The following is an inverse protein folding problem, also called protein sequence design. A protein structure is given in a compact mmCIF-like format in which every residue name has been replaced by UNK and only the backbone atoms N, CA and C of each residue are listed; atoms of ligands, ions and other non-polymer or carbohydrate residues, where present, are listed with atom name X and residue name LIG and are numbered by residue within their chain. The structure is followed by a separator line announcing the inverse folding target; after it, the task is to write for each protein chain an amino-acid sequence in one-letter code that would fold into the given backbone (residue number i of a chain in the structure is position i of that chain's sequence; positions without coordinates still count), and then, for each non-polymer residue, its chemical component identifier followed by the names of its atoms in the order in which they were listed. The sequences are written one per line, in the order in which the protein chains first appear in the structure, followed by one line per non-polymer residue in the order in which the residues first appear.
data_IF_384170783335
#
_entry.id   IF_384170783335
#
_cell.length_a   1.000
_cell.length_b   1.000
_cell.length_c   1.000
_cell.angle_alpha   90.00
_cell.angle_beta   90.00
_cell.angle_gamma   90.00
#
_symmetry.space_group_name_H-M   'P 1'
#
loop_
_entity.id
_entity.type
_entity.pdbx_description
1 polymer ?
#
# COMPACT_ATOMS: atom_id res chain seq x y z
N UNK A 1 -13.02 -3.93 41.44
CA UNK A 1 -12.87 -2.26 41.18
C UNK A 1 -11.56 -1.92 41.52
N UNK A 2 -10.35 -2.93 41.62
CA UNK A 2 -8.89 -2.27 41.64
C UNK A 2 -8.22 -2.62 40.32
N UNK A 3 -8.51 -3.28 39.36
CA UNK A 3 -7.90 -3.41 38.43
C UNK A 3 -8.02 -2.69 37.63
N UNK A 4 -8.61 -1.64 37.38
CA UNK A 4 -9.49 -1.06 36.51
C UNK A 4 -8.29 0.55 36.62
N UNK A 5 -7.90 0.92 37.74
CA UNK A 5 -6.95 1.87 37.79
C UNK A 5 -5.90 1.73 37.83
N UNK A 6 -5.29 0.70 37.44
CA UNK A 6 -3.94 0.48 36.89
C UNK A 6 -2.78 0.87 35.34
N UNK A 7 -4.16 0.75 34.53
CA UNK A 7 -4.01 0.63 33.04
C UNK A 7 -3.78 2.41 32.74
N UNK A 8 -4.86 3.01 33.37
CA UNK A 8 -5.48 4.28 32.93
C UNK A 8 -4.20 5.44 33.58
N UNK A 9 -3.32 5.21 34.75
CA UNK A 9 -2.26 5.83 35.18
C UNK A 9 -0.76 5.40 33.93
N UNK A 10 -1.19 4.51 33.34
CA UNK A 10 0.39 3.88 32.73
C UNK A 10 -0.01 4.74 31.63
N UNK A 11 -0.88 5.22 31.17
CA UNK A 11 -1.40 6.62 29.45
C UNK A 11 -0.71 7.72 29.74
N UNK A 12 -1.53 8.69 31.46
CA UNK A 12 -0.84 9.47 31.60
C UNK A 12 0.65 10.16 31.90
N UNK A 13 1.61 8.77 32.43
CA UNK A 13 3.14 9.44 32.47
C UNK A 13 3.59 9.35 31.43
N UNK A 14 3.47 8.54 30.08
CA UNK A 14 4.34 8.66 29.22
C UNK A 14 4.29 10.08 28.31
N UNK A 15 2.56 10.21 28.22
CA UNK A 15 2.08 12.09 28.22
C UNK A 15 3.31 13.08 28.25
N UNK A 16 3.82 13.21 29.94
CA UNK A 16 4.24 14.17 30.50
C UNK A 16 6.00 13.62 30.26
N UNK A 17 6.10 12.79 30.15
CA UNK A 17 7.68 12.03 29.42
C UNK A 17 8.01 13.23 28.19
N UNK A 18 6.90 13.36 27.11
CA UNK A 18 7.42 13.66 25.80
C UNK A 18 7.87 15.13 26.13
N UNK A 19 7.29 15.97 26.64
CA UNK A 19 7.44 17.05 27.05
C UNK A 19 8.49 17.39 27.56
N UNK A 20 9.11 16.93 28.83
CA UNK A 20 10.63 17.21 29.42
C UNK A 20 11.57 15.97 29.00
N UNK A 21 11.77 15.10 27.78
CA UNK A 21 12.87 14.26 27.35
C UNK A 21 13.41 15.31 26.14
N UNK A 22 14.26 16.54 26.70
CA UNK A 22 15.42 16.39 26.41
C UNK A 22 16.40 14.75 26.25
N UNK A 23 16.13 13.92 25.07
CA UNK A 23 17.02 13.39 24.51
C UNK A 23 18.09 12.30 25.21
N UNK A 24 17.87 11.47 26.46
CA UNK A 24 18.50 10.40 26.52
C UNK A 24 18.53 9.27 25.69
N UNK A 25 18.88 9.07 24.53
CA UNK A 25 19.27 8.70 22.98
C UNK A 25 19.13 7.28 23.74
N UNK A 26 19.22 6.40 24.31
CA UNK A 26 20.30 5.14 24.16
C UNK A 26 18.96 4.11 24.39
N UNK A 27 17.43 4.31 23.43
CA UNK A 27 16.58 2.88 23.91
C UNK A 27 16.99 2.31 22.46
N UNK A 28 17.46 0.88 22.57
CA UNK A 28 17.87 0.19 21.75
C UNK A 28 16.59 -1.22 21.91
N UNK A 29 15.90 -1.65 21.09
CA UNK A 29 14.94 -2.69 21.07
C UNK A 29 15.67 -4.14 20.83
N UNK A 30 15.25 -4.90 22.24
CA UNK A 30 15.69 -6.62 22.56
C UNK A 30 14.97 -7.54 21.98
N UNK A 31 14.07 -6.89 21.25
CA UNK A 31 13.14 -7.97 20.20
C UNK A 31 11.88 -6.71 19.42
N UNK A 32 11.65 -7.90 18.56
CA UNK A 32 10.63 -6.97 17.66
C UNK A 32 9.69 -6.25 17.92
N UNK A 33 8.69 -7.09 19.24
CA UNK A 33 7.70 -6.56 19.86
C UNK A 33 7.91 -5.13 20.57
N UNK A 34 8.86 -5.39 20.82
CA UNK A 34 9.79 -3.83 21.81
C UNK A 34 9.89 -2.86 20.39
N UNK A 35 10.54 -2.86 19.41
CA UNK A 35 11.03 -2.07 18.53
C UNK A 35 9.48 -1.95 17.88
N UNK A 36 8.69 -2.77 17.47
CA UNK A 36 7.24 -2.25 17.26
C UNK A 36 6.39 -1.42 18.03
N UNK A 37 6.54 -1.14 19.39
CA UNK A 37 5.90 -0.76 20.35
C UNK A 37 6.34 0.35 20.12
N UNK A 38 7.78 0.64 20.33
CA UNK A 38 8.26 1.91 20.06
C UNK A 38 7.79 2.75 18.94
N UNK A 39 7.68 2.16 18.17
CA UNK A 39 7.14 3.09 16.56
C UNK A 39 5.75 3.26 16.32
N UNK A 40 4.82 2.06 17.03
CA UNK A 40 3.45 3.02 17.42
C UNK A 40 3.21 3.84 18.39
N UNK A 41 4.27 4.06 18.83
CA UNK A 41 4.04 5.72 20.12
C UNK A 41 4.84 6.77 19.23
N UNK A 42 5.66 6.46 18.14
CA UNK A 42 5.99 7.83 17.22
C UNK A 42 4.98 7.96 16.70
N UNK A 43 4.50 9.83 16.92
CA UNK A 43 3.79 10.36 16.08
C UNK A 43 3.58 10.10 14.77
N UNK A 44 1.93 9.07 13.74
CA UNK A 44 2.37 8.99 12.71
C UNK A 44 1.83 10.33 11.81
N UNK A 45 0.99 11.04 12.13
CA UNK A 45 0.16 12.53 11.33
C UNK A 45 0.13 13.89 12.09
N UNK A 46 0.58 14.11 13.28
CA UNK A 46 0.32 15.38 13.51
C UNK A 46 1.29 16.23 13.70
N UNK A 47 3.11 15.88 13.07
CA UNK A 47 3.86 16.91 12.58
C UNK A 47 4.20 16.01 11.89
N UNK A 48 4.34 16.46 10.58
CA UNK A 48 5.29 16.44 9.29
C UNK A 48 6.12 16.79 9.29
N UNK A 49 7.33 16.85 9.40
CA UNK A 49 8.84 17.46 8.96
C UNK A 49 8.67 17.80 7.85
N UNK A 50 9.28 19.37 7.38
CA UNK A 50 9.73 19.72 6.28
C UNK A 50 10.53 18.49 5.38
N UNK A 51 10.14 18.39 4.05
CA UNK A 51 11.14 17.22 3.10
C UNK A 51 12.61 17.98 3.40
N UNK A 52 12.97 19.13 3.45
CA UNK A 52 14.53 20.12 3.19
C UNK A 52 14.84 18.75 4.63
N UNK A 53 14.30 18.68 6.15
CA UNK A 53 14.72 17.89 6.95
C UNK A 53 15.10 16.78 7.16
N UNK A 54 14.29 15.85 6.44
CA UNK A 54 14.13 14.68 5.93
C UNK A 54 15.53 14.35 4.97
N UNK A 55 15.29 15.05 4.02
CA UNK A 55 16.31 15.46 3.13
C UNK A 55 17.65 15.43 3.42
N UNK A 56 18.22 16.40 4.63
CA UNK A 56 19.33 16.78 5.73
C UNK A 56 19.80 15.34 6.10
N UNK A 57 19.12 14.67 6.62
CA UNK A 57 18.92 13.23 7.38
C UNK A 57 19.42 12.37 6.10
N UNK A 58 18.34 12.26 5.57
CA UNK A 58 19.10 11.29 4.07
C UNK A 58 20.31 11.56 3.83
N UNK A 59 20.95 12.77 3.68
CA UNK A 59 22.25 13.33 2.93
C UNK A 59 23.26 13.10 3.94
N UNK A 60 23.06 13.23 5.39
CA UNK A 60 23.94 12.76 6.19
C UNK A 60 24.11 11.25 6.25
N UNK A 61 23.08 10.79 6.06
CA UNK A 61 23.43 9.12 6.17
C UNK A 61 24.21 8.66 4.78
N UNK A 62 24.28 9.65 3.73
CA UNK A 62 24.73 8.62 2.21
C UNK A 62 26.35 9.62 2.44
N UNK A 63 26.60 10.37 3.50
CA UNK A 63 27.77 11.33 3.60
C UNK A 63 28.86 10.35 4.26
N UNK A 64 29.92 11.28 4.07
CA UNK A 64 30.99 10.72 5.30
C UNK A 64 31.09 10.51 6.83
N UNK A 65 30.46 11.56 6.79
CA UNK A 65 29.83 11.98 8.20
C UNK A 65 29.46 10.95 9.31
N UNK A 66 28.50 10.14 8.48
CA UNK A 66 27.75 9.38 9.32
C UNK A 66 28.45 8.02 9.56
N UNK A 67 29.31 7.82 9.19
CA UNK A 67 30.29 6.60 9.07
C UNK A 67 29.63 5.45 8.53
N UNK A 68 28.07 5.40 7.90
CA UNK A 68 27.55 3.99 7.87
C UNK A 68 28.08 3.64 6.29
N UNK A 69 28.93 4.10 5.35
CA UNK A 69 29.25 3.51 4.05
C UNK A 69 28.40 3.95 2.76
N UNK A 70 26.81 4.30 3.18
CA UNK A 70 25.51 3.87 2.39
C UNK A 70 26.12 5.13 1.19
N UNK A 71 25.62 4.69 0.02
CA UNK A 71 25.28 4.97 -1.25
C UNK A 71 24.33 5.14 -1.87
N UNK A 72 23.01 5.95 -2.07
CA UNK A 72 22.36 5.50 -2.94
C UNK A 72 22.51 4.89 -4.16
N UNK A 73 23.24 4.48 -4.90
CA UNK A 73 23.70 3.66 -5.66
C UNK A 73 23.73 2.01 -5.59
N UNK A 74 23.54 1.91 -3.78
CA UNK A 74 23.50 0.20 -3.53
C UNK A 74 22.19 -0.04 -3.72
N UNK A 75 21.13 1.03 -3.76
CA UNK A 75 19.78 0.74 -3.89
C UNK A 75 19.48 0.31 -4.93
N UNK A 76 20.49 0.08 -6.56
CA UNK A 76 20.27 -0.72 -7.63
C UNK A 76 19.37 0.46 -8.43
N UNK A 77 18.74 -0.26 -9.60
CA UNK A 77 17.71 0.29 -9.79
C UNK A 77 16.35 0.83 -9.29
N UNK A 78 16.45 2.06 -8.88
CA UNK A 78 14.82 2.33 -8.03
C UNK A 78 13.46 2.82 -8.77
N UNK A 79 13.08 2.07 -8.35
CA UNK A 79 11.20 2.21 -9.42
C UNK A 79 10.57 2.99 -8.20
N UNK A 80 9.91 4.14 -8.25
CA UNK A 80 9.63 5.02 -7.78
C UNK A 80 8.01 4.72 -7.73
N UNK A 81 6.81 4.59 -6.97
CA UNK A 81 5.76 4.54 -7.45
C UNK A 81 4.44 5.43 -6.81
N UNK A 82 3.85 5.77 -6.96
CA UNK A 82 2.74 7.01 -6.37
C UNK A 82 1.38 6.42 -6.79
N UNK A 83 0.40 7.22 -6.22
CA UNK A 83 -1.18 7.13 -6.71
C UNK A 83 -1.89 7.18 -5.75
N UNK A 84 -3.47 6.95 -5.87
CA UNK A 84 -4.01 6.67 -4.40
C UNK A 84 -4.74 4.87 -4.65
N UNK A 85 -4.90 4.57 -5.72
CA UNK A 85 -5.69 3.07 -5.47
C UNK A 85 -4.38 1.94 -6.64
N UNK A 86 -3.86 1.44 -6.19
CA UNK A 86 -3.22 0.19 -6.78
C UNK A 86 -1.58 0.17 -6.34
N UNK A 87 -0.90 0.82 -6.01
CA UNK A 87 0.34 1.38 -5.55
C UNK A 87 0.78 0.00 -5.34
N UNK A 88 0.86 -0.57 -4.23
CA UNK A 88 1.68 -1.36 -3.62
C UNK A 88 1.29 -2.85 -4.76
N UNK A 89 -0.02 -2.85 -5.65
CA UNK A 89 -0.18 -4.16 -6.50
C UNK A 89 0.99 -3.79 -7.48
N UNK A 90 0.71 -2.89 -7.92
CA UNK A 90 2.01 -2.16 -9.25
C UNK A 90 3.27 -2.80 -8.59
N UNK A 91 3.81 -1.89 -7.20
CA UNK A 91 5.01 -2.36 -6.49
C UNK A 91 5.45 -3.75 -6.71
N UNK A 92 4.44 -4.66 -5.98
CA UNK A 92 4.36 -5.74 -6.04
C UNK A 92 4.54 -6.39 -7.30
N UNK A 93 4.13 -6.24 -8.61
CA UNK A 93 4.41 -6.92 -10.15
C UNK A 93 5.35 -6.54 -10.47
N UNK A 94 5.88 -5.13 -10.42
CA UNK A 94 7.60 -4.99 -10.35
C UNK A 94 8.65 -5.87 -9.82
N UNK A 95 8.67 -5.79 -8.75
CA UNK A 95 9.28 -6.73 -7.42
C UNK A 95 9.15 -8.37 -8.57
N UNK A 96 7.84 -8.90 -8.78
CA UNK A 96 8.13 -9.99 -9.11
C UNK A 96 8.52 -10.34 -10.61
N UNK A 97 8.17 -9.36 -11.33
CA UNK A 97 8.93 -9.78 -12.52
C UNK A 97 9.97 -9.88 -13.19
N UNK A 98 10.69 -8.29 -11.86
CA UNK A 98 12.25 -8.47 -12.01
C UNK A 98 12.65 -9.49 -10.72
N UNK A 99 12.54 -10.32 -9.71
CA UNK A 99 12.91 -11.16 -9.22
C UNK A 99 12.73 -12.93 -10.33
N UNK A 100 11.71 -12.68 -11.21
CA UNK A 100 11.53 -13.86 -12.24
C UNK A 100 12.55 -13.70 -13.51
N UNK A 101 13.16 -12.30 -13.19
CA UNK A 101 14.35 -12.11 -14.53
C UNK A 101 15.71 -11.92 -13.87
N UNK A 102 15.89 -12.58 -12.63
CA UNK A 102 16.66 -13.13 -11.98
C UNK A 102 17.40 -12.49 -11.19
N UNK A 103 16.89 -11.11 -10.75
CA UNK A 103 17.60 -9.87 -10.14
C UNK A 103 17.17 -9.65 -8.57
N UNK A 104 17.90 -9.42 -7.57
CA UNK A 104 17.93 -9.56 -6.15
C UNK A 104 17.01 -8.23 -5.94
N UNK A 105 16.33 -8.23 -5.44
CA UNK A 105 15.17 -7.13 -5.25
C UNK A 105 14.75 -6.51 -3.57
N UNK A 106 14.70 -5.38 -3.67
CA UNK A 106 14.42 -5.29 -2.33
C UNK A 106 12.37 -4.05 -2.76
N UNK A 107 11.30 -4.43 -1.74
CA UNK A 107 10.45 -3.96 -2.29
C UNK A 107 10.14 -3.15 -0.61
N UNK A 108 9.41 -2.24 -0.77
CA UNK A 108 9.13 -1.09 0.41
C UNK A 108 7.85 -0.60 0.29
N UNK A 109 7.03 -1.42 0.76
CA UNK A 109 5.11 -0.73 0.59
C UNK A 109 4.75 -0.45 1.99
N UNK A 110 3.57 0.31 1.77
CA UNK A 110 2.41 0.79 2.92
C UNK A 110 1.01 0.89 2.61
N UNK A 111 0.30 0.68 3.46
CA UNK A 111 0.54 0.42 5.07
C UNK A 111 0.48 -1.27 4.58
N UNK A 112 0.85 -1.61 5.78
CA UNK A 112 0.83 -3.22 6.54
C UNK A 112 -0.49 -3.42 6.73
N UNK A 113 -0.79 -4.82 6.87
CA UNK A 113 -2.41 -5.83 6.95
C UNK A 113 -2.05 -6.11 8.48
N UNK A 114 -0.84 -7.00 8.84
CA UNK A 114 -0.75 -7.38 9.98
C UNK A 114 0.43 -7.14 10.97
N UNK A 115 1.78 -7.09 10.04
CA UNK A 115 2.85 -7.14 10.80
C UNK A 115 3.48 -5.95 10.16
N UNK A 116 4.40 -5.03 10.34
CA UNK A 116 4.71 -3.74 10.20
C UNK A 116 6.39 -4.46 9.18
N UNK A 117 6.31 -5.87 9.70
CA UNK A 117 7.65 -6.32 8.70
C UNK A 117 7.20 -6.63 7.55
N UNK A 118 6.07 -6.83 7.02
CA UNK A 118 5.07 -6.43 5.57
C UNK A 118 5.93 -5.56 4.47
N UNK A 119 6.13 -4.44 4.93
CA UNK A 119 6.48 -3.25 4.54
C UNK A 119 7.95 -3.30 3.47
N UNK A 120 9.03 -4.85 4.40
CA UNK A 120 9.98 -4.31 3.67
C UNK A 120 9.80 -6.06 3.44
N UNK A 121 10.51 -6.33 2.21
CA UNK A 121 10.56 -7.30 1.34
C UNK A 121 11.83 -7.48 0.68
N UNK A 122 12.51 -8.32 1.08
CA UNK A 122 13.64 -9.04 -0.08
C UNK A 122 13.71 -10.36 -0.66
N UNK A 123 14.14 -9.97 -1.95
CA UNK A 123 13.74 -11.36 -2.93
C UNK A 123 12.01 -11.97 -2.87
N UNK A 124 11.21 -11.13 -2.33
CA UNK A 124 9.56 -11.29 -1.82
C UNK A 124 9.51 -11.83 -0.31
N UNK A 125 10.59 -12.36 -0.24
CA UNK A 125 9.74 -13.01 1.46
C UNK A 125 10.13 -11.32 2.40
N UNK A 126 9.40 -11.43 3.57
CA UNK A 126 9.14 -10.34 4.66
C UNK A 126 10.66 -10.26 5.22
N UNK A 127 11.46 -9.44 5.70
CA UNK A 127 12.45 -9.22 6.70
C UNK A 127 12.17 -10.06 8.01
N UNK A 128 13.08 -10.98 8.65
CA UNK A 128 12.97 -11.77 9.87
C UNK A 128 12.92 -10.56 10.74
N UNK A 129 12.37 -11.13 12.28
CA UNK A 129 12.18 -9.96 13.53
C UNK A 129 13.53 -9.61 13.58
N UNK A 130 15.06 -10.28 13.82
CA UNK A 130 16.00 -10.08 14.17
C UNK A 130 16.44 -8.82 12.83
N UNK A 131 15.94 -9.24 12.10
CA UNK A 131 17.04 -7.97 10.61
C UNK A 131 16.38 -6.71 11.37
N UNK A 132 15.00 -6.90 11.60
CA UNK A 132 13.83 -5.55 11.92
C UNK A 132 14.52 -4.88 12.79
N UNK A 133 14.85 -5.59 14.18
CA UNK A 133 15.14 -4.85 15.15
C UNK A 133 17.27 -4.52 15.07
N UNK A 134 17.58 -5.24 14.06
CA UNK A 134 19.45 -4.76 13.80
C UNK A 134 18.80 -3.25 13.11
N UNK A 135 18.03 -3.33 12.10
CA UNK A 135 17.78 -1.97 11.58
C UNK A 135 16.93 -0.75 12.29
N UNK A 136 15.90 -0.61 13.49
CA UNK A 136 15.87 -0.36 14.04
C UNK A 136 16.67 -0.01 14.97
N UNK A 137 17.83 -0.67 15.38
CA UNK A 137 18.28 -0.22 16.64
C UNK A 137 20.22 0.90 15.34
N UNK A 138 20.44 0.19 14.51
CA UNK A 138 20.71 1.19 13.55
C UNK A 138 20.49 2.46 13.40
N UNK A 139 19.29 2.51 12.83
CA UNK A 139 18.37 3.87 13.22
C UNK A 139 18.53 4.62 13.81
N UNK A 140 18.19 3.98 15.62
CA UNK A 140 18.80 4.53 16.60
C UNK A 140 19.91 5.35 16.38
N UNK A 141 20.82 4.20 16.21
CA UNK A 141 22.29 4.84 16.56
C UNK A 141 22.54 6.46 15.53
N UNK A 142 21.82 6.23 14.52
CA UNK A 142 22.56 7.20 13.62
C UNK A 142 21.49 8.37 13.65
N UNK A 143 20.45 8.34 14.46
CA UNK A 143 19.43 9.49 15.17
C UNK A 143 21.01 10.20 16.45
N UNK A 144 21.07 9.33 17.20
CA UNK A 144 22.18 9.62 18.11
C UNK A 144 22.91 10.84 17.51
N UNK A 145 23.87 9.95 16.90
CA UNK A 145 24.79 10.98 16.23
C UNK A 145 24.62 12.26 15.17
N UNK A 146 23.51 12.02 14.59
CA UNK A 146 22.97 13.08 13.89
C UNK A 146 22.49 14.33 14.94
N UNK A 147 22.17 13.94 16.20
CA UNK A 147 22.03 14.78 17.07
C UNK A 147 23.34 15.42 17.92
N UNK A 148 24.21 15.07 17.42
CA UNK A 148 25.69 16.15 18.06
C UNK A 148 25.35 17.03 17.55
N UNK A 149 24.97 17.30 16.01
CA UNK A 149 25.17 18.25 15.06
C UNK A 149 23.97 19.02 15.03
N UNK A 150 22.85 18.56 15.27
CA UNK A 150 21.91 19.02 14.42
C UNK A 150 20.58 18.72 15.79
N UNK A 151 20.53 19.00 16.93
CA UNK A 151 19.50 18.63 17.78
C UNK A 151 18.19 18.56 17.45
N UNK A 152 17.42 19.14 16.71
CA UNK A 152 16.11 19.20 16.32
C UNK A 152 15.36 18.36 15.35
N UNK A 153 15.89 17.43 14.62
CA UNK A 153 15.38 16.80 14.05
C UNK A 153 14.95 15.42 14.39
N UNK A 154 13.88 15.02 14.72
CA UNK A 154 12.84 13.87 14.99
C UNK A 154 12.44 13.54 13.73
N UNK A 155 12.61 11.90 13.55
CA UNK A 155 11.99 11.54 12.23
C UNK A 155 10.48 10.92 12.70
N UNK A 156 9.65 11.19 12.30
CA UNK A 156 8.31 10.54 12.34
C UNK A 156 8.45 9.10 11.73
N UNK A 157 6.99 7.91 12.30
CA UNK A 157 6.96 6.77 12.08
C UNK A 157 7.47 6.75 11.06
N UNK A 158 7.16 7.30 9.33
CA UNK A 158 6.79 6.62 7.98
C UNK A 158 8.70 6.89 7.80
N UNK A 159 9.43 8.16 8.63
CA UNK A 159 10.50 8.38 8.07
C UNK A 159 11.43 7.50 8.28
N UNK A 160 10.85 7.09 9.83
CA UNK A 160 12.21 5.77 10.42
C UNK A 160 11.72 4.57 9.66
N UNK A 161 10.74 4.00 9.12
CA UNK A 161 10.49 2.95 8.40
C UNK A 161 11.29 3.10 6.83
N UNK A 162 11.30 3.96 6.47
CA UNK A 162 11.81 4.48 5.19
C UNK A 162 13.70 4.54 5.12
N UNK A 163 14.11 4.98 6.43
CA UNK A 163 15.63 4.67 7.01
C UNK A 163 16.18 3.60 7.23
N UNK A 164 15.17 2.50 7.54
CA UNK A 164 15.70 1.51 8.09
C UNK A 164 15.27 0.75 7.00
N UNK A 165 14.58 1.34 5.70
CA UNK A 165 14.73 0.16 4.34
C UNK A 165 16.17 0.24 3.52
N UNK A 166 16.27 1.55 4.15
CA UNK A 166 17.78 2.13 3.32
C UNK A 166 18.79 1.02 3.99
N UNK A 167 18.92 0.79 4.82
CA UNK A 167 20.05 0.06 5.77
C UNK A 167 19.98 -1.36 5.28
N UNK A 168 18.48 -1.83 5.09
CA UNK A 168 18.18 -3.02 5.52
C UNK A 168 18.82 -3.53 3.67
N UNK A 169 18.25 -2.36 2.64
CA UNK A 169 18.43 -2.91 1.33
C UNK A 169 19.86 -2.76 0.40
N UNK A 170 20.31 -1.73 1.33
CA UNK A 170 21.90 -1.47 1.00
C UNK A 170 22.63 -2.92 2.02
N UNK A 171 22.53 -3.51 3.12
CA UNK A 171 22.93 -4.75 3.63
C UNK A 171 23.26 -5.56 2.92
N UNK A 172 21.90 -6.09 2.02
CA UNK A 172 21.89 -7.36 1.50
C UNK A 172 22.02 -7.33 0.03
N UNK A 173 22.59 -5.80 -0.40
CA UNK A 173 23.11 -5.34 -2.04
C UNK A 173 21.86 -5.80 -2.88
N UNK A 174 20.86 -5.22 -2.71
CA UNK A 174 19.60 -5.26 -4.07
C UNK A 174 20.04 -4.95 -4.92
N UNK A 175 19.40 -5.47 -6.17
CA UNK A 175 19.97 -4.97 -7.44
C UNK A 175 19.08 -3.86 -7.88
N UNK A 176 17.48 -4.06 -7.20
CA UNK A 176 16.51 -3.56 -7.86
C UNK A 176 15.66 -2.84 -6.61
N UNK A 177 15.25 -1.32 -6.36
CA UNK A 177 14.68 -1.24 -5.22
C UNK A 177 13.35 -0.22 -6.05
N UNK A 178 12.24 -1.11 -5.36
CA UNK A 178 10.57 -0.72 -5.69
C UNK A 178 10.71 -0.36 -4.37
N UNK A 179 9.80 0.99 -4.42
CA UNK A 179 9.60 2.15 -3.92
C UNK A 179 8.05 2.73 -3.94
N UNK A 180 7.19 2.27 -2.37
CA UNK A 180 6.11 2.54 -2.85
C UNK A 180 5.84 4.35 -1.66
N UNK A 181 5.37 5.08 -2.24
CA UNK A 181 5.09 6.26 -1.51
C UNK A 181 4.29 6.43 -0.43
N UNK A 182 4.02 6.92 0.71
CA UNK A 182 3.34 6.91 2.01
C UNK A 182 2.01 7.57 1.49
N UNK A 183 2.20 8.77 1.20
CA UNK A 183 1.11 9.48 1.37
C UNK A 183 1.53 10.92 0.20
N UNK A 184 0.94 11.09 -0.86
CA UNK A 184 0.86 11.72 -1.53
C UNK A 184 2.19 11.87 -2.70
N UNK A 185 3.26 12.37 -3.18
CA UNK A 185 4.28 12.37 -3.70
C UNK A 185 5.71 13.87 -3.53
N UNK A 186 4.84 14.79 -3.79
CA UNK A 186 5.95 15.87 -3.70
C UNK A 186 6.46 16.34 -2.73
N UNK A 187 5.82 15.79 -1.33
CA UNK A 187 6.50 16.06 0.00
C UNK A 187 6.63 14.88 0.58
N UNK A 188 6.52 14.11 0.10
CA UNK A 188 6.22 12.30 0.56
C UNK A 188 7.88 11.98 1.03
N UNK A 189 8.25 11.31 2.27
CA UNK A 189 9.66 10.62 2.49
C UNK A 189 10.56 10.15 1.36
N UNK A 190 9.67 9.19 0.79
CA UNK A 190 10.22 8.45 0.08
C UNK A 190 10.81 9.74 -1.46
N UNK A 191 10.41 10.82 -1.32
CA UNK A 191 10.91 11.83 -2.43
C UNK A 191 12.10 12.41 -2.48
N UNK A 192 12.64 12.35 -0.83
CA UNK A 192 14.25 12.60 -1.16
C UNK A 192 15.22 11.61 -2.12
N UNK A 193 14.88 10.56 -2.37
CA UNK A 193 15.27 9.86 -3.53
C UNK A 193 15.20 10.89 -4.97
N UNK A 194 16.48 10.88 -5.48
CA UNK A 194 16.73 11.90 -6.54
C UNK A 194 16.41 11.44 -7.79
N UNK A 195 16.86 10.22 -7.84
CA UNK A 195 17.22 9.98 -9.16
C UNK A 195 17.08 8.43 -9.26
N UNK A 196 15.56 8.32 -9.28
CA UNK A 196 15.28 7.07 -9.32
C UNK A 196 15.06 6.72 -11.30
N UNK A 197 15.41 4.88 -11.17
CA UNK A 197 15.48 4.94 -13.07
C UNK A 197 13.91 4.35 -13.75
N UNK A 198 12.78 4.97 -12.83
CA UNK A 198 11.49 4.91 -13.22
C UNK A 198 10.73 5.41 -12.20
N UNK A 199 10.00 6.39 -12.78
CA UNK A 199 8.42 6.62 -11.76
C UNK A 199 7.26 6.31 -12.61
N UNK A 200 6.39 5.75 -11.32
CA UNK A 200 5.24 5.40 -12.05
C UNK A 200 3.86 5.79 -11.40
N UNK A 201 2.54 6.31 -11.77
CA UNK A 201 1.77 7.16 -10.91
C UNK A 201 0.70 6.46 -11.46
N UNK A 202 -0.25 5.24 -10.56
CA UNK A 202 -1.21 4.71 -10.92
C UNK A 202 -2.83 5.49 -10.51
N UNK A 203 -3.73 5.24 -10.48
CA UNK A 203 -4.81 5.56 -10.68
C UNK A 203 -5.36 6.61 -9.28
N UNK A 204 -5.57 7.78 -9.88
CA UNK A 204 -5.81 8.70 -8.78
C UNK A 204 -7.46 8.95 -8.73
N UNK A 205 -8.08 8.90 -7.60
CA UNK A 205 -9.38 8.84 -6.92
C UNK A 205 -8.98 10.18 -5.58
N UNK A 206 -10.38 10.62 -5.07
CA UNK A 206 -10.71 11.04 -4.10
C UNK A 206 -10.35 10.36 -2.54
N UNK A 207 -8.75 10.50 -2.12
CA UNK A 207 -8.48 10.31 -1.05
C UNK A 207 -7.70 11.38 -0.07
N UNK A 208 -7.93 11.48 1.23
CA UNK A 208 -6.65 11.94 1.92
C UNK A 208 -7.04 13.41 2.03
N UNK A 209 -7.98 13.94 1.50
CA UNK A 209 -8.46 15.41 0.75
C UNK A 209 -8.02 16.09 1.68
N UNK A 210 -8.18 16.08 3.18
CA UNK A 210 -7.30 17.13 4.09
C UNK A 210 -5.93 17.43 3.89
N UNK A 211 -4.79 16.33 3.20
CA UNK A 211 -3.19 16.80 2.99
C UNK A 211 -3.31 17.48 2.13
N UNK A 212 -4.29 16.65 0.73
CA UNK A 212 -4.03 16.22 -0.75
C UNK A 212 -4.14 16.79 -1.35
N UNK A 213 -5.48 18.14 -0.91
CA UNK A 213 -6.45 18.96 -2.02
C UNK A 213 -7.64 18.18 -2.19
N UNK A 214 -8.61 18.83 -2.28
CA UNK A 214 -10.25 18.51 -2.78
C UNK A 214 -10.77 18.43 -4.29
N UNK A 215 -9.82 17.91 -4.72
CA UNK A 215 -9.83 17.89 -6.26
C UNK A 215 -8.89 17.09 -6.95
N UNK A 216 -9.51 16.55 -7.94
CA UNK A 216 -8.19 15.75 -8.29
C UNK A 216 -7.14 16.12 -9.21
N UNK A 217 -7.08 17.03 -9.56
CA UNK A 217 -6.13 17.83 -10.32
C UNK A 217 -4.98 18.27 -9.12
N UNK A 218 -5.69 18.71 -8.30
CA UNK A 218 -4.78 18.92 -6.54
C UNK A 218 -3.89 17.52 -6.05
N UNK A 219 -4.61 16.59 -6.35
CA UNK A 219 -4.30 15.65 -5.51
C UNK A 219 -3.24 14.62 -6.71
N UNK A 220 -3.50 14.81 -7.81
CA UNK A 220 -2.51 14.77 -9.21
C UNK A 220 -1.28 15.19 -9.05
N UNK A 221 -1.76 16.51 -8.82
CA UNK A 221 -0.17 17.57 -8.60
C UNK A 221 0.67 17.30 -7.26
N UNK A 222 0.57 16.65 -6.39
CA UNK A 222 0.72 16.41 -5.08
C UNK A 222 1.77 14.88 -6.08
N UNK A 223 1.15 14.21 -6.30
CA UNK A 223 1.51 12.91 -6.97
C UNK A 223 2.46 13.02 -7.98
N UNK A 224 2.04 13.69 -8.52
CA UNK A 224 3.12 14.34 -10.04
C UNK A 224 4.87 14.97 -9.70
N UNK A 225 4.73 15.20 -8.29
CA UNK A 225 5.59 15.47 -7.47
C UNK A 225 7.07 14.40 -7.15
N UNK A 226 6.81 13.55 -7.64
CA UNK A 226 7.63 12.48 -7.87
C UNK A 226 8.59 11.93 -9.19
N UNK A 227 7.97 13.21 -10.37
CA UNK A 227 8.43 13.07 -11.70
C UNK A 227 9.39 13.62 -11.19
N UNK A 228 10.92 13.24 -12.50
CA UNK A 228 11.91 13.72 -12.11
C UNK A 228 12.48 13.98 -12.93
N UNK A 229 13.27 15.14 -13.44
CA UNK A 229 13.94 15.27 -14.75
C UNK A 229 14.82 14.37 -15.25
N UNK A 230 14.61 13.73 -16.70
CA UNK A 230 15.08 12.96 -17.82
C UNK A 230 14.31 11.56 -16.87
N UNK A 231 13.86 11.19 -16.13
CA UNK A 231 13.39 10.56 -15.23
C UNK A 231 11.94 9.76 -16.45
N UNK A 232 11.71 8.40 -16.87
CA UNK A 232 10.91 8.10 -18.07
C UNK A 232 9.34 8.13 -16.51
N UNK A 233 8.11 8.43 -16.60
CA UNK A 233 7.20 8.37 -15.97
C UNK A 233 6.10 7.56 -16.61
N UNK A 234 5.76 6.59 -16.34
CA UNK A 234 4.29 5.58 -16.44
C UNK A 234 3.18 6.17 -16.25
N UNK A 235 1.64 6.42 -15.92
CA UNK A 235 1.32 6.46 -15.96
C UNK A 235 -0.75 5.81 -16.31
N UNK A 236 -1.58 5.90 -15.27
CA UNK A 236 -3.01 5.17 -15.83
C UNK A 236 -3.35 6.85 -16.09
N UNK A 237 -3.90 6.51 -17.21
CA UNK A 237 -4.80 7.68 -18.82
C UNK A 237 -6.61 7.09 -18.25
N UNK A 238 -6.86 7.43 -17.20
CA UNK A 238 -8.27 7.18 -16.50
C UNK A 238 -9.39 8.40 -16.93
N UNK A 239 -8.34 9.66 -16.13
CA UNK A 239 -8.99 10.77 -16.49
C UNK A 239 -8.76 12.05 -17.01
N UNK A 240 -8.98 12.41 -17.68
CA UNK A 240 -8.17 13.54 -18.58
C UNK A 240 -7.80 14.75 -17.75
N UNK A 241 -8.39 14.80 -16.71
CA UNK A 241 -8.27 16.84 -15.86
C UNK A 241 -6.35 16.09 -15.02
N UNK A 242 -6.48 14.80 -14.57
CA UNK A 242 -5.69 13.73 -13.74
C UNK A 242 -4.30 13.96 -15.15
N UNK A 243 -4.71 13.44 -16.25
CA UNK A 243 -3.40 13.14 -17.45
C UNK A 243 -2.45 14.43 -17.57
N UNK A 244 -3.57 15.52 -18.12
CA UNK A 244 -3.12 16.85 -18.17
C UNK A 244 -1.98 17.14 -16.89
N UNK A 245 -2.43 17.04 -15.52
CA UNK A 245 -1.13 17.46 -14.89
C UNK A 245 0.33 16.26 -14.79
N UNK A 246 -0.23 15.43 -15.35
CA UNK A 246 1.32 14.44 -15.18
C UNK A 246 1.83 15.03 -16.57
N UNK A 247 1.20 15.07 -17.86
CA UNK A 247 2.06 15.98 -18.83
C UNK A 247 2.63 16.80 -18.80
N UNK A 248 1.98 18.02 -18.53
CA UNK A 248 2.34 19.42 -18.01
C UNK A 248 3.60 18.72 -16.65
N UNK A 249 3.76 18.00 -16.08
CA UNK A 249 4.99 17.98 -15.28
C UNK A 249 5.69 17.39 -15.97
N UNK A 250 5.80 16.57 -16.39
CA UNK A 250 6.71 15.64 -17.28
C UNK A 250 7.22 16.39 -18.18
N UNK A 251 6.51 17.38 -19.32
CA UNK A 251 6.65 18.65 -19.91
C UNK A 251 7.92 19.82 -19.60
N UNK A 252 7.46 20.37 -17.94
CA UNK A 252 7.91 20.67 -17.22
C UNK A 252 9.45 20.47 -16.97
N UNK A 253 9.38 19.20 -16.59
CA UNK A 253 10.92 18.50 -16.02
C UNK A 253 11.15 17.57 -17.19
N UNK A 254 11.71 17.58 -18.89
CA UNK A 254 11.88 17.17 -19.82
C UNK A 254 11.74 15.28 -19.69
N UNK A 255 10.82 15.09 -18.69
CA UNK A 255 10.55 13.27 -18.71
C UNK A 255 9.97 13.20 -19.72
N UNK A 256 9.91 11.90 -20.64
CA UNK A 256 9.43 11.14 -21.33
C UNK A 256 7.66 10.87 -20.67
N UNK A 257 6.89 10.90 -20.78
CA UNK A 257 5.48 10.28 -20.64
C UNK A 257 4.63 9.42 -21.11
N UNK A 258 4.66 8.25 -20.38
CA UNK A 258 3.93 6.89 -21.05
C UNK A 258 2.64 6.86 -20.45
N UNK A 259 1.52 6.43 -21.06
CA UNK A 259 0.29 6.49 -20.45
C UNK A 259 -0.42 5.12 -20.67
N UNK A 260 -0.87 4.55 -19.98
CA UNK A 260 -1.59 3.02 -19.83
C UNK A 260 -3.11 3.63 -19.88
N UNK A 261 -3.69 3.81 -21.08
CA UNK A 261 -5.18 3.80 -21.16
C UNK A 261 -6.24 2.50 -21.06
N UNK A 262 -7.34 2.67 -20.92
CA UNK A 262 -8.39 1.36 -21.01
C UNK A 262 -8.55 0.67 -22.50
N UNK A 263 -7.18 0.86 -23.22
CA UNK A 263 -7.58 0.19 -24.61
C UNK A 263 -5.76 -0.39 -24.68
N UNK A 264 -5.47 -0.63 -23.62
CA UNK A 264 -3.91 -0.99 -23.28
C UNK A 264 -3.84 -2.09 -22.75
N UNK A 265 -4.90 -2.68 -22.34
CA UNK A 265 -5.17 -4.48 -22.02
C UNK A 265 -6.74 -4.36 -22.06
N UNK A 266 -7.41 -5.76 -22.27
CA UNK A 266 -8.32 -6.31 -22.06
C UNK A 266 -8.07 -7.48 -21.35
N UNK A 267 -9.34 -7.51 -20.09
CA UNK A 267 -10.05 -8.63 -19.82
C UNK A 267 -10.68 -9.92 -20.69
N UNK A 268 -10.49 -11.28 -20.24
CA UNK A 268 -10.77 -12.57 -21.24
C UNK A 268 -12.02 -13.04 -21.06
N UNK A 269 -11.41 -12.73 -19.05
CA UNK A 269 -12.07 -13.58 -18.16
C UNK A 269 -11.79 -13.99 -17.15
N UNK A 270 -12.37 -14.66 -15.93
CA UNK A 270 -12.13 -15.50 -14.99
C UNK A 270 -11.92 -16.52 -14.98
N UNK A 271 -11.29 -17.83 -14.77
CA UNK A 271 -11.23 -19.43 -14.92
C UNK A 271 -10.24 -19.54 -13.71
N UNK A 272 -10.77 -20.44 -13.25
CA UNK A 272 -9.84 -21.40 -11.89
C UNK A 272 -9.31 -19.90 -10.94
N UNK A 273 -9.89 -19.16 -10.46
CA UNK A 273 -9.53 -17.96 -9.48
C UNK A 273 -8.14 -17.16 -10.26
N UNK A 274 -8.08 -17.19 -11.49
CA UNK A 274 -7.17 -16.42 -12.04
C UNK A 274 -8.16 -15.76 -13.30
N UNK A 275 -7.64 -14.19 -13.41
CA UNK A 275 -8.01 -13.30 -14.36
C UNK A 275 -7.21 -13.47 -15.87
N UNK A 276 -7.58 -13.75 -16.82
CA UNK A 276 -6.98 -13.75 -17.78
C UNK A 276 -7.44 -12.24 -18.67
N UNK A 277 -6.11 -12.17 -19.00
CA UNK A 277 -5.87 -10.75 -19.66
C UNK A 277 -4.67 -10.94 -20.62
N UNK A 278 -5.41 -9.92 -21.73
CA UNK A 278 -3.91 -9.47 -22.87
C UNK A 278 -3.26 -7.90 -22.70
N UNK A 279 -2.50 -7.73 -22.87
CA UNK A 279 -1.66 -6.06 -23.08
C UNK A 279 -1.21 -5.89 -24.21
N UNK A 280 -1.71 -4.74 -24.74
CA UNK A 280 -0.66 -4.15 -25.74
C UNK A 280 0.55 -4.03 -25.61
N UNK A 281 1.39 -4.99 -25.71
CA UNK A 281 3.02 -4.30 -25.50
C UNK A 281 3.29 -3.82 -26.69
N UNK A 282 4.22 -2.48 -26.52
CA UNK A 282 5.24 -1.89 -27.68
C UNK A 282 6.69 -2.48 -28.16
N UNK A 283 6.64 -3.87 -27.32
CA UNK A 283 7.78 -4.63 -28.22
C UNK A 283 7.42 -5.64 -28.17
N UNK A 284 6.63 -6.49 -27.94
CA UNK A 284 5.88 -7.85 -27.80
C UNK A 284 4.84 -7.90 -28.78
N UNK A 285 4.09 -7.18 -29.00
CA UNK A 285 3.28 -6.97 -29.41
C UNK A 285 1.85 -7.09 -28.40
N UNK A 286 0.68 -8.29 -28.96
CA UNK A 286 -0.03 -8.72 -28.05
C UNK A 286 0.45 -9.82 -26.85
N UNK A 287 0.38 -9.57 -25.82
CA UNK A 287 1.16 -10.52 -24.69
C UNK A 287 -0.76 -11.02 -24.05
N UNK A 288 -0.56 -12.09 -24.11
CA UNK A 288 -2.09 -13.15 -22.85
C UNK A 288 -0.75 -13.52 -21.77
N UNK A 289 -1.77 -12.84 -20.61
CA UNK A 289 -1.60 -12.94 -19.33
C UNK A 289 -2.42 -13.33 -18.60
N UNK A 290 -1.96 -14.02 -17.50
CA UNK A 290 -2.75 -14.51 -16.46
C UNK A 290 -2.26 -14.07 -15.02
N UNK A 291 -3.22 -13.43 -14.21
CA UNK A 291 -2.81 -13.50 -12.63
C UNK A 291 -3.45 -14.01 -11.67
N UNK A 292 -3.00 -14.43 -10.95
CA UNK A 292 -3.00 -15.24 -10.19
C UNK A 292 -4.46 -14.80 -8.37
N UNK A 293 -5.69 -14.22 -9.08
CA UNK A 293 -6.16 -13.41 -9.05
C UNK A 293 -7.85 -13.24 -9.44
N UNK A 294 -8.82 -13.09 -8.41
CA UNK A 294 -10.11 -12.70 -9.06
C UNK A 294 -10.61 -11.30 -9.23
N UNK A 295 -9.38 -10.06 -8.37
CA UNK A 295 -9.81 -9.20 -8.87
C UNK A 295 -9.28 -7.91 -10.08
N UNK A 296 -10.52 -7.69 -10.73
CA UNK A 296 -10.32 -7.07 -12.08
C UNK A 296 -9.60 -5.88 -12.25
N UNK A 297 -9.50 -5.17 -11.56
CA UNK A 297 -8.49 -4.03 -11.26
C UNK A 297 -6.99 -4.63 -11.49
N UNK A 298 -6.88 -6.03 -10.83
CA UNK A 298 -5.47 -6.12 -11.16
C UNK A 298 -4.76 -6.35 -13.00
N UNK A 299 -6.06 -6.28 -13.90
CA UNK A 299 -5.34 -6.13 -14.96
C UNK A 299 -4.66 -4.66 -15.21
N UNK A 300 -5.43 -3.69 -15.01
CA UNK A 300 -4.76 -2.71 -15.32
C UNK A 300 -3.76 -2.24 -14.62
N UNK A 301 -3.39 -2.64 -13.00
CA UNK A 301 -2.41 -2.69 -12.60
C UNK A 301 -1.29 -3.49 -12.97
N UNK A 302 -1.27 -4.54 -13.57
CA UNK A 302 -0.56 -5.68 -14.37
C UNK A 302 0.07 -5.06 -15.73
N UNK A 303 -1.07 -4.44 -16.43
CA UNK A 303 -0.56 -3.76 -17.48
C UNK A 303 0.26 -2.09 -17.18
N UNK A 304 0.17 -1.81 -16.40
CA UNK A 304 1.14 -0.85 -15.83
C UNK A 304 2.35 -1.37 -15.79
N UNK A 305 2.60 -2.73 -15.08
CA UNK A 305 3.78 -3.42 -14.73
C UNK A 305 5.04 -3.51 -16.12
N UNK A 306 3.80 -4.06 -16.67
CA UNK A 306 4.48 -4.42 -17.70
C UNK A 306 5.31 -3.39 -18.66
N UNK A 307 4.13 -2.07 -18.48
CA UNK A 307 5.02 -1.24 -19.55
C UNK A 307 5.90 -0.35 -19.01
N UNK A 308 5.78 -0.30 -17.79
CA UNK A 308 7.74 -0.36 -16.90
C UNK A 308 8.56 -1.32 -16.99
N UNK A 309 8.33 -2.52 -16.80
CA UNK A 309 9.21 -3.23 -16.78
C UNK A 309 10.00 -3.09 -18.31
N UNK A 310 8.64 -2.94 -19.48
CA UNK A 310 9.85 -2.90 -20.67
C UNK A 310 10.74 -1.93 -20.86
N UNK A 311 10.19 -0.48 -20.90
CA UNK A 311 10.93 0.55 -20.88
C UNK A 311 11.84 0.95 -19.75
N UNK A 312 12.27 -0.06 -18.78
CA UNK A 312 13.36 -0.55 -18.03
C UNK A 312 14.23 -1.61 -18.64
N UNK A 313 14.27 -2.06 -19.41
CA UNK A 313 14.36 -2.89 -20.05
C UNK A 313 15.48 -1.95 -21.36
N UNK A 314 14.25 -1.31 -21.96
CA UNK A 314 14.50 -0.04 -23.33
C UNK A 314 15.69 0.50 -22.69
N UNK A 315 15.29 1.44 -22.15
CA UNK A 315 16.72 2.06 -21.20
C UNK A 315 18.13 1.24 -20.83
N UNK A 316 18.07 -0.08 -20.79
CA UNK A 316 19.33 -0.49 -20.90
C UNK A 316 19.57 -0.91 -18.84
N UNK A 317 18.47 -0.17 -18.41
CA UNK A 317 18.80 -0.40 -16.72
C UNK A 317 18.34 -2.35 -16.21
N UNK A 318 17.16 -2.51 -16.77
CA UNK A 318 16.90 -3.63 -16.53
C UNK A 318 16.94 -4.87 -17.76
N UNK A 319 18.69 -5.62 -17.99
CA UNK A 319 18.54 -5.90 -19.18
C UNK A 319 18.19 -7.68 -19.35
N UNK A 320 18.10 -8.10 -18.42
CA UNK A 320 17.87 -9.72 -17.61
C UNK A 320 16.02 -9.33 -17.83
N UNK A 321 15.25 -8.67 -17.81
CA UNK A 321 13.84 -8.70 -18.20
C UNK A 321 13.36 -9.09 -19.81
N UNK A 322 12.64 -9.99 -19.57
CA UNK A 322 12.01 -10.59 -21.13
C UNK A 322 10.96 -10.90 -21.50
N UNK A 323 10.25 -11.42 -22.33
CA UNK A 323 8.85 -11.92 -22.13
C UNK A 323 8.19 -12.62 -21.31
N UNK A 324 9.07 -13.96 -21.18
CA UNK A 324 8.97 -15.14 -20.50
C UNK A 324 9.06 -14.80 -18.95
N UNK A 325 9.79 -13.90 -18.64
CA UNK A 325 9.91 -13.04 -17.14
C UNK A 325 9.03 -12.29 -16.99
N UNK A 326 8.38 -11.48 -17.72
CA UNK A 326 7.00 -11.03 -17.42
C UNK A 326 5.77 -11.58 -17.14
N UNK A 327 5.58 -12.53 -18.27
CA UNK A 327 4.49 -13.84 -17.65
C UNK A 327 4.38 -14.15 -16.41
N UNK A 328 6.06 -15.04 -15.86
CA UNK A 328 5.75 -15.66 -14.92
C UNK A 328 5.81 -14.63 -13.65
N UNK A 329 6.35 -13.26 -14.15
CA UNK A 329 5.98 -12.63 -12.71
C UNK A 329 4.60 -12.12 -12.51
N UNK A 330 3.93 -11.79 -13.62
CA UNK A 330 2.78 -11.39 -13.43
C UNK A 330 1.73 -12.32 -12.75
N UNK A 331 1.72 -13.93 -13.46
CA UNK A 331 1.30 -15.08 -12.75
C UNK A 331 1.82 -15.51 -11.43
N UNK A 332 2.55 -15.53 -10.20
CA UNK A 332 3.64 -15.75 -9.68
C UNK A 332 3.11 -14.37 -8.29
N UNK A 333 3.00 -13.14 -8.91
CA UNK A 333 2.64 -12.19 -7.94
C UNK A 333 1.49 -12.42 -7.13
N UNK A 334 1.47 -12.15 -5.94
CA UNK A 334 0.45 -12.68 -4.69
C UNK A 334 0.74 -10.91 -3.84
N UNK A 335 -0.50 -10.37 -3.77
CA UNK A 335 -0.49 -9.11 -3.11
C UNK A 335 -1.72 -9.89 -2.00
N UNK A 336 -1.84 -9.61 -0.56
CA UNK A 336 -2.73 -9.61 0.76
C UNK A 336 -3.67 -8.72 0.35
N UNK A 337 -4.85 -8.79 0.78
CA UNK A 337 -5.73 -8.02 1.20
C UNK A 337 -6.13 -7.60 -0.18
N UNK A 338 -6.30 -8.20 -1.75
CA UNK A 338 -6.36 -7.70 -2.49
C UNK A 338 -7.40 -8.43 -3.65
N UNK A 339 -8.68 -8.88 -3.37
CA UNK A 339 -9.81 -10.05 -4.07
C UNK A 339 -9.28 -11.27 -3.13
N UNK A 340 -8.18 -11.44 -2.16
CA UNK A 340 -7.68 -12.21 -1.77
C UNK A 340 -8.51 -13.89 -1.22
N UNK A 341 -8.46 -15.26 -1.56
CA UNK A 341 -9.57 -15.92 -1.09
C UNK A 341 -8.34 -16.70 -0.14
N UNK A 342 -8.98 -16.27 1.43
CA UNK A 342 -8.32 -16.40 2.53
C UNK A 342 -8.56 -18.06 2.98
N UNK A 343 -9.94 -18.51 2.84
CA UNK A 343 -10.66 -19.45 3.06
C UNK A 343 -11.46 -19.78 1.82
N UNK A 344 -12.31 -21.06 1.54
CA UNK A 344 -12.87 -21.52 0.01
C UNK A 344 -14.00 -20.36 0.31
N UNK A 345 -14.20 -19.47 -0.80
CA UNK A 345 -15.02 -18.54 -0.85
C UNK A 345 -15.37 -17.93 -0.44
N UNK A 346 -13.86 -17.46 0.87
CA UNK A 346 -13.66 -16.12 1.40
C UNK A 346 -13.08 -15.34 1.19
N UNK A 347 -13.51 -14.10 0.68
CA UNK A 347 -12.45 -13.09 0.00
C UNK A 347 -12.09 -12.20 0.72
N UNK A 348 -11.04 -11.42 1.03
CA UNK A 348 -10.83 -10.44 1.97
C UNK A 348 -10.58 -8.80 0.41
N UNK A 349 -10.55 -7.77 0.71
CA UNK A 349 -10.15 -6.69 -0.04
C UNK A 349 -10.39 -5.47 0.67
N UNK A 350 -9.31 -4.97 0.60
CA UNK A 350 -8.69 -3.74 1.60
C UNK A 350 -9.82 -2.19 0.55
N UNK A 351 -10.25 -1.96 -0.28
CA UNK A 351 -11.21 -1.23 -0.56
C UNK A 351 -11.05 -0.65 0.36
N UNK A 352 -11.51 0.65 0.00
CA UNK A 352 -11.93 2.05 1.67
C UNK A 352 -11.87 3.56 0.89
N UNK A 353 -12.26 3.35 -0.42
CA UNK A 353 -12.91 4.57 -0.79
C UNK A 353 -13.44 4.52 -2.37
N UNK A 354 -14.29 5.34 -2.46
CA UNK A 354 -15.89 5.14 -3.54
C UNK A 354 -14.93 4.57 -4.94
N UNK A 355 -13.48 4.51 -5.53
CA UNK A 355 -12.97 4.46 -6.24
C UNK A 355 -12.92 3.02 -6.05
N UNK A 356 -12.34 2.49 -4.77
CA UNK A 356 -11.55 1.04 -4.68
C UNK A 356 -13.15 0.12 -4.46
N UNK A 357 -13.86 1.06 -4.16
CA UNK A 357 -15.46 -0.29 -3.82
C UNK A 357 -15.90 -0.31 -5.36
N UNK A 358 -15.74 0.95 -6.26
CA UNK A 358 -16.13 0.52 -7.44
C UNK A 358 -15.46 -0.86 -8.05
N UNK A 359 -13.87 -0.49 -8.17
CA UNK A 359 -13.31 -1.61 -8.89
C UNK A 359 -13.68 -3.19 -8.25
N UNK A 360 -14.07 -2.92 -6.11
CA UNK A 360 -14.35 -4.12 -6.03
C UNK A 360 -15.31 -4.92 -6.49
N UNK A 361 -17.22 -4.30 -6.86
CA UNK A 361 -18.32 -4.07 -7.39
C UNK A 361 -17.59 -4.72 -8.75
N UNK A 362 -17.07 -3.96 -9.31
CA UNK A 362 -16.46 -4.77 -11.16
C UNK A 362 -15.76 -6.27 -11.06
N UNK A 363 -15.29 -6.19 -10.10
CA UNK A 363 -14.64 -7.85 -9.43
C UNK A 363 -15.82 -8.55 -9.33
N UNK A 364 -17.02 -8.55 -8.46
CA UNK A 364 -17.69 -9.25 -7.80
C UNK A 364 -18.73 -9.32 -8.79
N UNK A 365 -18.74 -8.89 -10.31
CA UNK A 365 -19.99 -8.46 -10.98
C UNK A 365 -19.28 -9.74 -12.00
N UNK A 366 -18.07 -9.72 -12.49
CA UNK A 366 -17.24 -10.86 -13.65
C UNK A 366 -17.24 -11.95 -12.54
N UNK A 367 -17.14 -12.46 -11.33
CA UNK A 367 -17.18 -13.47 -10.97
C UNK A 367 -18.19 -14.53 -11.13
N UNK A 368 -19.40 -14.31 -10.84
CA UNK A 368 -20.71 -14.57 -11.35
C UNK A 368 -21.29 -15.97 -10.22
N UNK A 369 -20.94 -15.55 -9.14
CA UNK A 369 -21.01 -16.04 -7.87
C UNK A 369 -22.30 -17.08 -7.51
N UNK A 370 -22.06 -18.20 -6.92
CA UNK A 370 -23.58 -18.92 -6.81
C UNK A 370 -24.48 -17.88 -5.29
N UNK A 371 -25.56 -18.10 -4.66
CA UNK A 371 -25.90 -17.66 -3.62
C UNK A 371 -26.07 -18.39 -2.85
N UNK A 372 -25.51 -18.14 -1.39
CA UNK A 372 -25.66 -17.07 -0.82
C UNK A 372 -24.65 -16.17 -1.06
N UNK A 373 -24.58 -15.40 -1.56
CA UNK A 373 -22.98 -13.98 -1.35
C UNK A 373 -23.92 -12.75 -0.19
N UNK A 374 -22.74 -12.60 0.36
CA UNK A 374 -22.67 -12.36 1.81
C UNK A 374 -21.55 -11.15 1.89
N UNK A 375 -21.99 -9.85 2.39
CA UNK A 375 -20.81 -9.22 2.43
C UNK A 375 -20.33 -8.48 4.01
N UNK A 376 -19.37 -8.86 4.19
CA UNK A 376 -19.23 -8.05 5.77
C UNK A 376 -18.30 -7.19 5.57
N UNK A 377 -19.08 -5.72 6.36
CA UNK A 377 -18.45 -4.43 5.72
C UNK A 377 -17.87 -3.84 7.28
N UNK A 378 -16.82 -2.85 7.43
CA UNK A 378 -16.67 -1.70 8.32
C UNK A 378 -15.75 -1.03 7.62
N UNK A 379 -16.08 0.52 8.52
CA UNK A 379 -15.17 1.22 7.50
C UNK A 379 -14.42 2.40 9.07
N UNK A 380 -13.87 3.49 8.65
CA UNK A 380 -12.78 3.80 9.34
C UNK A 380 -13.29 5.69 9.11
N UNK A 381 -13.71 6.54 10.19
CA UNK A 381 -13.72 8.01 10.45
C UNK A 381 -14.02 8.61 9.68
N UNK A 382 -12.47 8.51 8.98
CA UNK A 382 -12.11 9.37 7.92
C UNK A 382 -12.53 9.52 6.67
N UNK A 383 -12.93 8.60 6.10
CA UNK A 383 -13.54 7.89 4.92
C UNK A 383 -14.94 8.17 4.78
N UNK A 384 -15.69 8.44 3.41
CA UNK A 384 -16.54 8.62 2.67
C UNK A 384 -17.31 7.27 2.81
N UNK A 385 -17.93 6.64 4.04
CA UNK A 385 -18.66 5.68 4.05
C UNK A 385 -19.69 5.49 3.51
N UNK A 386 -20.31 6.60 3.43
CA UNK A 386 -21.68 6.83 3.05
C UNK A 386 -21.92 6.52 1.78
N UNK A 387 -20.93 7.35 0.95
CA UNK A 387 -21.25 6.88 -0.48
C UNK A 387 -20.42 5.05 -0.91
N UNK A 388 -19.64 4.76 -0.06
CA UNK A 388 -19.28 3.18 -0.53
C UNK A 388 -21.00 2.24 0.26
N UNK A 389 -21.13 2.64 1.36
CA UNK A 389 -22.72 1.87 1.45
C UNK A 389 -23.31 1.98 0.22
N UNK A 390 -23.43 3.13 -0.20
CA UNK A 390 -24.58 3.50 -1.65
C UNK A 390 -24.55 2.24 -2.74
N UNK A 391 -23.17 2.36 -2.88
CA UNK A 391 -22.55 1.76 -3.66
C UNK A 391 -22.64 0.58 -4.22
N UNK A 392 -22.42 -0.32 -2.58
CA UNK A 392 -22.95 -1.76 -2.34
C UNK A 392 -24.16 -2.44 -2.11
N UNK A 393 -24.91 -1.30 -1.47
CA UNK A 393 -26.50 -1.96 -1.26
C UNK A 393 -26.84 -1.88 -2.80
N UNK A 394 -27.17 -1.31 -3.71
CA UNK A 394 -26.85 -0.79 -5.02
C UNK A 394 -26.79 -2.47 -6.04
N UNK A 395 -25.57 -3.11 -5.75
CA UNK A 395 -25.48 -4.93 -6.01
C UNK A 395 -26.29 -5.24 -6.03
N UNK A 396 -27.17 -5.70 -7.29
CA UNK A 396 -27.99 -7.00 -7.12
C UNK A 396 -27.43 -8.24 -6.46
N UNK A 397 -26.39 -8.91 -6.85
CA UNK A 397 -25.84 -9.92 -6.33
C UNK A 397 -25.64 -10.26 -5.04
N UNK A 398 -25.69 -9.22 -4.11
CA UNK A 398 -25.22 -9.30 -2.97
C UNK A 398 -26.71 -9.65 -2.13
N UNK A 399 -26.90 -10.76 -1.79
CA UNK A 399 -27.95 -11.15 -1.10
C UNK A 399 -28.05 -10.83 0.97
N UNK A 400 -27.28 -10.42 1.43
CA UNK A 400 -27.52 -9.67 2.46
C UNK A 400 -26.27 -8.95 3.24
N UNK A 401 -26.11 -8.22 4.15
CA UNK A 401 -25.18 -7.00 4.70
C UNK A 401 -24.94 -7.93 6.01
N UNK A 402 -23.95 -8.20 6.55
CA UNK A 402 -22.87 -7.97 7.86
C UNK A 402 -22.09 -6.97 8.21
N UNK A 403 -22.51 -6.49 9.38
CA UNK A 403 -21.60 -5.53 9.91
C UNK A 403 -20.91 -5.53 11.19
N UNK A 404 -19.54 -5.15 11.39
CA UNK A 404 -18.61 -5.19 12.40
C UNK A 404 -18.13 -4.38 12.38
N UNK A 405 -17.61 -4.06 14.27
CA UNK A 405 -16.81 -2.86 13.95
C UNK A 405 -15.58 -3.41 14.16
N UNK A 406 -14.25 -2.15 13.47
CA UNK A 406 -12.98 -2.77 13.93
C UNK A 406 -12.54 -2.19 15.11
N UNK A 407 -11.36 -2.67 15.93
CA UNK A 407 -10.85 -2.22 17.24
C UNK A 407 -10.50 -0.71 17.30
N UNK A 408 -10.62 -0.62 18.45
CA UNK A 408 -9.91 0.66 18.71
C UNK A 408 -10.68 2.25 18.09
N UNK A 409 -10.30 3.43 18.11
CA UNK A 409 -10.52 4.86 18.20
C UNK A 409 -11.21 4.77 16.70
N UNK A 410 -11.00 4.57 16.08
CA UNK A 410 -10.77 4.91 13.88
C UNK A 410 -11.97 4.21 13.50
N UNK A 411 -12.51 2.57 13.94
CA UNK A 411 -14.00 2.47 13.44
C UNK A 411 -14.82 3.64 13.92
N UNK A 412 -15.76 3.22 13.01
CA UNK A 412 -17.47 3.93 12.61
C UNK A 412 -18.23 3.05 13.60
N UNK A 413 -18.38 3.38 14.37
CA UNK A 413 -19.87 3.04 15.85
C UNK A 413 -20.72 1.99 14.92
N UNK A 414 -20.72 0.42 15.07
CA UNK A 414 -21.56 -0.44 14.50
C UNK A 414 -23.40 0.11 14.09
N UNK A 415 -23.46 0.86 14.98
CA UNK A 415 -24.92 1.32 15.02
C UNK A 415 -25.17 2.45 14.20
N UNK A 416 -24.05 3.40 13.74
CA UNK A 416 -24.21 4.20 12.74
C UNK A 416 -24.13 3.58 11.61
N UNK A 417 -22.87 2.41 11.52
CA UNK A 417 -23.28 1.85 10.03
C UNK A 417 -24.30 0.93 9.57
N UNK A 418 -24.94 0.28 10.91
CA UNK A 418 -26.40 -0.34 10.57
C UNK A 418 -27.53 0.47 10.21
N UNK A 419 -27.79 1.41 10.66
CA UNK A 419 -28.51 2.32 10.31
C UNK A 419 -27.99 3.33 9.07
N UNK A 420 -27.13 3.48 8.27
CA UNK A 420 -26.55 3.61 7.00
C UNK A 420 -26.94 2.51 6.02
N UNK A 421 -27.04 1.62 6.46
CA UNK A 421 -27.16 0.24 5.12
C UNK A 421 -28.56 -0.62 5.21
N UNK A 422 -29.38 0.23 6.54
CA UNK A 422 -30.61 -0.03 7.11
C UNK A 422 -31.77 0.92 5.84
N UNK A 423 -31.14 2.27 5.90
CA UNK A 423 -32.03 3.00 5.19
C UNK A 423 -31.77 2.96 3.68
N UNK A 424 -31.16 2.18 3.06
CA UNK A 424 -30.61 2.26 1.79
C UNK A 424 -30.40 0.50 1.11
N UNK A 425 -31.30 -0.24 1.46
CA UNK A 425 -31.62 -1.66 1.27
C UNK A 425 -32.94 -2.27 1.98
N UNK A 426 -33.58 -2.75 1.36
CA UNK A 426 -34.51 -4.16 1.84
C UNK A 426 -33.90 -5.29 2.29
N UNK A 427 -32.70 -5.22 1.88
CA UNK A 427 -31.54 -6.58 1.97
C UNK A 427 -31.80 -6.88 3.74
N UNK A 428 -31.09 -8.57 3.91
CA UNK A 428 -31.14 -8.32 5.75
C UNK A 428 -29.81 -7.90 5.92
N UNK A 429 -29.96 -6.70 6.84
CA UNK A 429 -28.74 -6.34 8.02
C UNK A 429 -28.56 -6.95 8.87
N UNK A 430 -27.29 -7.30 9.26
CA UNK A 430 -27.12 -8.03 10.73
C UNK A 430 -25.92 -7.21 11.09
N UNK A 431 -25.26 -6.99 12.85
CA UNK A 431 -24.88 -6.16 13.25
C UNK A 431 -24.11 -7.01 14.22
N UNK A 432 -22.68 -6.91 14.48
CA UNK A 432 -21.88 -7.37 15.55
C UNK A 432 -21.24 -6.82 15.92
N UNK A 433 -20.60 -6.51 17.42
CA UNK A 433 -19.70 -5.76 18.08
C UNK A 433 -18.23 -6.37 17.85
N UNK A 434 -18.16 -7.88 17.78
CA UNK A 434 -16.81 -8.64 17.56
C UNK A 434 -16.82 -9.18 16.12
N UNK A 435 -15.85 -8.75 15.21
CA UNK A 435 -15.40 -9.44 14.41
C UNK A 435 -15.92 -11.27 14.15
N UNK A 436 -15.23 -11.94 15.06
CA UNK A 436 -15.31 -13.69 14.98
C UNK A 436 -17.04 -13.91 15.43
N UNK A 437 -17.66 -13.50 15.69
CA UNK A 437 -19.24 -13.17 15.80
C UNK A 437 -20.06 -13.02 14.63
N UNK A 438 -19.33 -11.69 13.89
CA UNK A 438 -20.00 -11.73 12.58
C UNK A 438 -19.00 -12.77 11.63
N UNK A 439 -17.93 -13.18 11.43
CA UNK A 439 -17.77 -14.26 10.54
C UNK A 439 -18.29 -14.85 10.87
N UNK A 440 -18.72 -15.64 12.09
CA UNK A 440 -19.13 -16.99 12.13
C UNK A 440 -20.73 -17.07 12.04
N UNK A 441 -21.33 -15.77 12.03
CA UNK A 441 -22.66 -15.94 11.08
C UNK A 441 -22.61 -15.89 9.76
N UNK A 442 -21.40 -15.48 8.89
CA UNK A 442 -21.69 -15.38 8.05
C UNK A 442 -21.22 -16.75 7.24
N UNK A 443 -20.11 -17.11 7.72
CA UNK A 443 -19.62 -18.99 7.53
C UNK A 443 -21.33 -19.47 7.55
N UNK A 444 -21.67 -19.76 8.70
CA UNK A 444 -23.00 -20.73 8.58
C UNK A 444 -24.48 -19.93 7.14
N UNK A 445 -24.20 -18.72 7.43
CA UNK A 445 -24.93 -17.98 6.21
C UNK A 445 -24.96 -18.15 4.77
N UNK A 446 -23.36 -18.18 4.37
CA UNK A 446 -23.24 -18.40 3.50
C UNK A 446 -22.70 -20.01 2.85
N UNK A 447 -23.39 -20.73 4.06
CA UNK A 447 -23.35 -22.20 3.37
C UNK A 447 -22.16 -22.75 2.69
N UNK A 448 -21.70 -24.24 2.30
CA UNK A 448 -20.68 -24.18 1.64
C UNK A 448 -20.30 -23.96 0.23
N UNK A 449 -21.45 -23.39 -0.63
CA UNK A 449 -21.68 -23.32 -1.65
C UNK A 449 -21.66 -21.31 -2.35
N UNK A 450 -21.95 -20.80 -1.11
CA UNK A 450 -22.30 -19.16 -1.41
C UNK A 450 -20.60 -18.87 -0.89
N UNK A 451 -20.80 -17.48 -1.01
CA UNK A 451 -19.28 -16.63 -0.94
C UNK A 451 -19.81 -15.55 -0.10
N UNK A 452 -18.44 -15.09 0.64
CA UNK A 452 -18.23 -13.96 1.86
C UNK A 452 -17.30 -12.95 1.10
N UNK A 453 -17.26 -11.80 1.23
CA UNK A 453 -16.45 -10.95 0.87
C UNK A 453 -16.13 -10.10 2.06
N UNK A 454 -15.61 -9.82 2.45
CA UNK A 454 -14.77 -8.80 3.74
C UNK A 454 -14.24 -7.37 2.91
N UNK A 455 -15.00 -6.68 3.27
CA UNK A 455 -14.29 -5.26 2.68
C UNK A 455 -14.62 -4.09 3.40
N UNK A 456 -14.15 -2.94 3.04
CA UNK A 456 -14.31 -1.73 3.94
C UNK A 456 -13.83 -0.45 4.53
N UNK A 457 -12.47 -1.54 4.79
CA UNK A 457 -10.99 -0.42 5.04
C UNK A 457 -9.85 -2.04 5.33
N UNK A 458 -9.11 -1.26 5.41
CA UNK A 458 -7.34 -2.23 4.82
C UNK A 458 -7.54 -2.82 6.70
N UNK A 459 -7.86 -2.14 7.30
CA UNK A 459 -7.88 -2.54 9.01
C UNK A 459 -8.65 -3.79 9.11
N UNK A 460 -9.85 -4.06 8.59
CA UNK A 460 -10.66 -4.82 8.59
C UNK A 460 -10.13 -6.38 7.81
N UNK A 461 -9.60 -5.95 6.86
CA UNK A 461 -9.14 -6.79 5.52
C UNK A 461 -8.31 -7.87 6.84
N UNK A 462 -6.87 -6.92 7.25
CA UNK A 462 -6.53 -7.17 8.12
C UNK A 462 -6.20 -7.95 9.17
N UNK A 463 -7.31 -7.51 10.18
CA UNK A 463 -7.89 -8.49 11.55
C UNK A 463 -8.72 -9.91 11.16
N UNK A 464 -9.13 -9.67 9.63
CA UNK A 464 -9.37 -10.78 8.72
C UNK A 464 -8.80 -12.29 8.28
N UNK A 465 -6.66 -11.32 7.74
CA UNK A 465 -6.06 -11.94 7.85
C UNK A 465 -6.18 -12.96 9.17
N UNK A 466 -5.67 -12.13 10.38
CA UNK A 466 -5.03 -12.58 11.22
C UNK A 466 -5.55 -13.29 11.97
N UNK A 467 -6.74 -13.35 12.18
CA UNK A 467 -7.96 -14.20 12.94
C UNK A 467 -7.85 -15.65 11.97
N UNK A 468 -8.20 -15.68 10.60
CA UNK A 468 -8.94 -16.86 10.13
C UNK A 468 -7.13 -17.46 9.40
N UNK A 469 -6.28 -16.92 9.13
CA UNK A 469 -5.01 -17.96 8.96
C UNK A 469 -4.74 -18.17 9.95
#
# INVERSE_FOLDING_TARGET
MRKVFREATFCLGHAEIWKGMVINMEYRAHNYKEAEQYLNEVPRFTTKNPLEETRGFYQYLLSAESETGLQETQLGTIIHVAGTNGKGSVCAYMDSICRESGYHTGLFTSPHLVTTRERFRIDGEMVSEEEFVEAFNWLAEQIDCYHKHRESYQPTYFERLFFMMLWLFTKVGVEVTVLETGLGGRLDTTNVVEHPSLTMITEIGMDHMAYLGDTLEKIAGEKAGIIKSGVPVVYIDKRKETSVVFEQKAAEVGAECFKVSKNAYKINGIQKKCIDFSVCSRYYGYIGLQAHTTAAYQAENGAMAVCGAELLKKKGALGKINRESIIRGIYNMRWAGRMEEIRPNVYIDGAHNEDGIRAFIESVMLMHEQSPVILLFSAVNDKRYDSMIEMLTGVDCIDQFCITQIPGSRGVRIEELTQQFAQRTDKPVHAFEDFRDAYDFCRRAKKDVGTLYIVGSLYLAGLAEDILQ
#
